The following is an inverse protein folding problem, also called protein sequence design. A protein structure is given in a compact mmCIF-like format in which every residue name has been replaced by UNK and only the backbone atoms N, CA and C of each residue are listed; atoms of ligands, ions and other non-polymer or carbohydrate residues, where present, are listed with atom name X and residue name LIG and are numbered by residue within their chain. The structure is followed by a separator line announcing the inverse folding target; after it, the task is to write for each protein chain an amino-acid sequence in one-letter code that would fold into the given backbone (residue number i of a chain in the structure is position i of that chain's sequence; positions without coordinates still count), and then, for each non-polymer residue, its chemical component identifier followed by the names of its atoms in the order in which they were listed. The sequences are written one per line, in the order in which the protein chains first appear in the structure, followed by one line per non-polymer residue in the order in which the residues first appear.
data_IF_216763354446
#
_entry.id   IF_216763354446
#
_cell.length_a   1.000
_cell.length_b   1.000
_cell.length_c   1.000
_cell.angle_alpha   90.00
_cell.angle_beta   90.00
_cell.angle_gamma   90.00
#
_symmetry.space_group_name_H-M   'P 1'
#
loop_
_entity.id
_entity.type
_entity.pdbx_description
1 polymer ?
#
# COMPACT_ATOMS: atom_id res chain seq x y z
N UNK A 1 10.46 21.53 13.96
CA UNK A 1 9.96 20.32 14.70
C UNK A 1 11.03 19.32 14.10
N UNK A 2 10.94 18.18 15.13
CA UNK A 2 11.47 16.83 14.83
C UNK A 2 11.09 16.31 13.63
N UNK A 3 12.24 16.00 12.50
CA UNK A 3 12.00 14.70 11.57
C UNK A 3 12.06 13.46 12.22
N UNK A 4 10.88 12.51 11.84
CA UNK A 4 10.91 11.24 11.90
C UNK A 4 11.59 10.27 10.84
N UNK A 5 11.97 9.51 11.14
CA UNK A 5 11.96 8.19 10.17
C UNK A 5 11.29 7.03 10.73
N UNK A 6 10.41 6.66 10.49
CA UNK A 6 9.78 4.89 10.53
C UNK A 6 9.52 4.19 9.83
N UNK A 7 9.87 3.14 10.01
CA UNK A 7 10.12 1.75 9.29
C UNK A 7 8.89 0.42 10.07
N UNK A 8 8.32 0.42 8.98
CA UNK A 8 6.86 -0.71 9.14
C UNK A 8 6.30 -1.57 8.89
N UNK A 9 6.23 -2.70 9.26
CA UNK A 9 5.48 -4.02 8.51
C UNK A 9 3.90 -3.82 8.15
N UNK A 10 3.14 -3.04 8.81
CA UNK A 10 1.65 -2.49 8.70
C UNK A 10 1.68 -1.03 7.59
N UNK A 11 1.61 -1.40 6.47
CA UNK A 11 2.10 -0.18 5.75
C UNK A 11 0.75 0.67 5.65
N UNK A 12 -0.38 0.45 5.92
CA UNK A 12 -1.70 1.25 6.32
C UNK A 12 -1.37 2.03 7.02
N UNK A 13 -0.41 1.51 8.41
CA UNK A 13 -0.76 2.55 9.79
C UNK A 13 0.58 3.67 9.29
N UNK A 14 0.97 2.68 8.81
CA UNK A 14 2.83 3.87 8.26
C UNK A 14 2.53 4.50 7.60
N UNK A 15 1.75 4.81 6.81
CA UNK A 15 1.14 5.46 5.75
C UNK A 15 -0.11 6.82 6.21
N UNK A 16 -0.78 6.07 7.51
CA UNK A 16 -1.99 7.09 7.75
C UNK A 16 -0.72 8.11 8.46
N UNK A 17 0.32 7.90 9.11
CA UNK A 17 1.42 8.74 10.01
C UNK A 17 1.96 9.34 9.54
N UNK A 18 2.20 9.33 8.03
CA UNK A 18 3.01 9.74 7.68
C UNK A 18 3.02 10.62 6.60
N UNK A 19 3.83 11.70 6.02
CA UNK A 19 3.55 13.17 4.88
C UNK A 19 4.29 12.02 3.63
N UNK A 20 4.95 11.41 3.53
CA UNK A 20 5.81 10.43 2.50
C UNK A 20 6.09 8.85 3.05
N UNK A 21 5.65 8.41 1.85
CA UNK A 21 5.98 6.93 2.16
C UNK A 21 6.70 6.31 1.13
N UNK A 22 7.82 5.28 1.43
CA UNK A 22 8.82 4.11 0.47
C UNK A 22 7.93 3.09 0.52
N UNK A 23 7.76 2.17 -0.26
CA UNK A 23 7.24 0.89 -0.13
C UNK A 23 8.47 0.36 -0.73
N UNK A 24 8.97 -0.93 0.06
CA UNK A 24 10.46 -1.60 -0.46
C UNK A 24 9.88 -3.13 -0.41
N UNK A 25 9.93 -3.70 -1.68
CA UNK A 25 9.75 -5.55 -1.88
C UNK A 25 10.95 -5.72 -2.16
N UNK A 26 11.81 -6.82 -1.43
CA UNK A 26 12.89 -8.01 -1.57
C UNK A 26 14.20 -6.75 -2.03
N UNK A 27 14.13 -5.59 -1.27
CA UNK A 27 15.70 -5.01 -1.08
C UNK A 27 14.89 -3.96 -2.19
N UNK A 28 14.16 -3.77 -3.05
CA UNK A 28 14.18 -2.77 -4.44
C UNK A 28 12.27 -2.07 -3.95
N UNK A 29 12.80 -0.19 -4.15
CA UNK A 29 12.00 0.36 -4.07
C UNK A 29 10.90 0.31 -5.26
N UNK A 30 9.35 0.08 -4.75
CA UNK A 30 8.38 -0.77 -5.72
C UNK A 30 7.42 0.70 -6.28
N UNK A 31 7.48 1.62 -4.94
CA UNK A 31 6.39 2.50 -4.83
C UNK A 31 6.94 3.64 -3.96
N UNK A 32 7.15 4.97 -4.42
CA UNK A 32 7.07 6.12 -3.28
C UNK A 32 6.16 7.33 -3.85
N UNK A 33 5.97 7.75 -2.84
CA UNK A 33 5.11 9.49 -3.18
C UNK A 33 4.28 9.69 -1.76
N UNK A 34 3.43 10.88 -2.05
CA UNK A 34 2.86 11.65 -0.50
C UNK A 34 1.78 10.06 -0.09
N UNK A 35 2.05 10.56 0.99
CA UNK A 35 0.93 8.96 1.99
C UNK A 35 -0.20 9.00 1.57
N UNK A 36 -0.83 10.42 1.23
CA UNK A 36 -2.39 10.26 0.53
C UNK A 36 -2.28 9.97 -1.01
N UNK A 37 -1.14 9.93 -1.67
CA UNK A 37 -1.25 8.98 -2.89
C UNK A 37 -1.08 7.70 -2.75
N UNK A 38 -0.04 7.40 -2.07
CA UNK A 38 -0.10 5.73 -2.13
C UNK A 38 -1.35 5.20 -1.28
N UNK A 39 -1.82 5.71 -0.15
CA UNK A 39 -3.45 5.42 0.07
C UNK A 39 -4.41 5.49 -0.62
N UNK A 40 -4.37 6.29 -2.02
CA UNK A 40 -5.07 6.08 -2.84
C UNK A 40 -5.08 5.26 -3.95
N UNK A 41 -3.56 4.74 -4.12
CA UNK A 41 -3.50 3.88 -5.60
C UNK A 41 -4.13 2.57 -4.95
N UNK A 42 -4.50 1.52 -6.24
CA UNK A 42 -5.02 0.83 -6.14
C UNK A 42 -4.13 -0.34 -6.10
N UNK A 43 -3.45 -0.32 -6.57
CA UNK A 43 -2.25 -1.22 -6.41
C UNK A 43 -1.71 -1.57 -5.22
N UNK A 44 -0.92 -0.70 -4.67
CA UNK A 44 -1.02 -0.69 -3.28
C UNK A 44 -1.97 -1.34 -2.18
N UNK A 45 -3.06 -0.68 -2.50
CA UNK A 45 -3.93 -0.98 -1.72
C UNK A 45 -4.87 -2.89 -1.73
N UNK A 46 -4.46 -3.18 -3.01
CA UNK A 46 -4.45 -4.54 -3.48
C UNK A 46 -3.60 -5.34 -2.26
N UNK A 47 -2.23 -5.27 -2.89
CA UNK A 47 -0.79 -5.71 -2.45
C UNK A 47 -0.50 -5.58 -0.92
N UNK A 48 -1.12 -4.45 -0.39
CA UNK A 48 -0.58 -4.05 0.98
C UNK A 48 -1.55 -3.47 2.34
N UNK A 49 -2.77 -2.81 1.93
CA UNK A 49 -3.67 -2.40 2.50
C UNK A 49 -4.72 -3.25 2.79
N UNK A 50 -5.28 -3.97 2.73
CA UNK A 50 -6.12 -4.74 2.80
C UNK A 50 -7.11 -5.01 1.89
N UNK A 51 -7.34 -4.16 0.31
CA UNK A 51 -8.27 -3.62 -0.13
C UNK A 51 -9.25 -5.12 -1.07
N UNK A 52 -8.45 -5.99 -0.91
CA UNK A 52 -9.32 -7.31 -1.13
C UNK A 52 -10.57 -8.00 -0.80
N UNK A 53 -11.47 -7.15 -0.66
CA UNK A 53 -13.02 -7.03 -0.52
C UNK A 53 -13.85 -6.28 -1.36
N UNK A 54 -14.02 -6.81 -2.48
CA UNK A 54 -15.12 -5.91 -3.37
C UNK A 54 -14.50 -5.51 -5.03
N UNK A 55 -14.54 -6.94 -5.70
CA UNK A 55 -14.63 -6.73 -7.17
C UNK A 55 -14.54 -7.86 -7.98
N UNK A 56 -15.55 -8.65 -8.62
CA UNK A 56 -15.29 -9.54 -9.14
C UNK A 56 -15.46 -10.94 -8.94
N UNK A 57 -15.79 -11.65 -8.38
CA UNK A 57 -16.27 -13.01 -8.44
C UNK A 57 -16.51 -13.11 -10.23
N UNK A 58 -15.49 -13.69 -11.43
CA UNK A 58 -15.66 -13.95 -12.27
C UNK A 58 -15.69 -15.40 -12.25
N UNK A 59 -16.87 -16.19 -11.61
CA UNK A 59 -16.58 -17.68 -12.13
C UNK A 59 -16.54 -17.86 -13.76
N UNK A 60 -15.48 -18.39 -13.64
CA UNK A 60 -15.30 -18.88 -15.04
C UNK A 60 -16.03 -20.56 -14.72
N UNK A 61 -17.01 -20.76 -14.81
CA UNK A 61 -17.63 -21.94 -15.24
C UNK A 61 -17.16 -22.46 -16.82
N UNK A 62 -16.44 -23.15 -17.27
CA UNK A 62 -16.86 -23.98 -18.34
C UNK A 62 -15.67 -24.98 -18.92
N UNK A 63 -16.20 -25.83 -18.44
CA UNK A 63 -15.01 -27.21 -19.15
C UNK A 63 -13.77 -27.89 -18.62
#
# INVERSE_FOLDING_TARGET
GVTILLVEQNARQALLLSNRGYVLQTGLMVQEGSSEELLANADIKAAYLGGGRGGGKTTRALT
#
